data_IF_440122372315
#
_entry.id   IF_440122372315
#
_cell.length_a   1.000
_cell.length_b   1.000
_cell.length_c   1.000
_cell.angle_alpha   90.00
_cell.angle_beta   90.00
_cell.angle_gamma   90.00
#
_symmetry.space_group_name_H-M   'P 1'
#
loop_
_entity.id
_entity.type
_entity.pdbx_description
1 polymer ?
#
# COMPACT_ATOMS: atom_id res chain seq x y z
N UNK A 1 -17.37 38.49 31.84
CA UNK A 1 -17.19 39.54 33.46
C UNK A 1 -17.93 40.75 33.14
N UNK A 2 -18.56 41.14 34.24
CA UNK A 2 -19.83 41.97 34.17
C UNK A 2 -19.41 43.84 34.53
N UNK A 3 -19.43 44.71 33.72
CA UNK A 3 -19.25 46.04 34.73
C UNK A 3 -20.43 46.39 35.47
N UNK A 4 -19.56 46.44 36.99
CA UNK A 4 -20.79 46.79 38.35
C UNK A 4 -20.73 48.35 38.95
N UNK A 5 -21.42 49.10 39.35
CA UNK A 5 -21.03 49.79 40.07
C UNK A 5 -20.51 49.68 41.37
N UNK A 6 -19.43 50.68 41.67
CA UNK A 6 -19.03 50.27 43.19
C UNK A 6 -19.69 50.32 44.29
N UNK A 7 -21.31 50.84 43.99
CA UNK A 7 -22.22 51.26 44.95
C UNK A 7 -23.37 50.15 45.15
N UNK A 8 -22.62 49.07 44.11
CA UNK A 8 -23.87 48.06 43.75
C UNK A 8 -22.87 46.56 44.03
N UNK A 9 -21.67 46.49 44.83
CA UNK A 9 -20.81 45.59 44.44
C UNK A 9 -21.47 44.48 45.49
N UNK A 10 -22.07 44.76 46.62
CA UNK A 10 -22.55 43.42 47.07
C UNK A 10 -23.96 42.90 46.82
N UNK A 11 -24.51 43.60 45.63
CA UNK A 11 -25.37 42.58 44.78
C UNK A 11 -25.49 41.45 44.17
N UNK A 12 -24.23 41.58 43.57
CA UNK A 12 -24.08 40.42 42.70
C UNK A 12 -22.12 40.22 43.06
N UNK A 13 -22.41 38.54 43.67
CA UNK A 13 -21.60 37.92 44.32
C UNK A 13 -20.50 37.39 42.94
N UNK A 14 -19.34 37.47 43.21
CA UNK A 14 -17.99 37.32 41.77
C UNK A 14 -16.91 37.58 42.47
N UNK A 15 -15.92 37.38 41.57
CA UNK A 15 -14.57 38.11 41.26
C UNK A 15 -14.36 39.26 40.94
N UNK A 16 -13.45 40.10 41.69
CA UNK A 16 -13.58 41.50 40.96
C UNK A 16 -12.08 40.83 40.22
N UNK A 17 -11.91 41.29 39.26
CA UNK A 17 -10.92 41.14 37.99
C UNK A 17 -10.19 42.55 38.26
N UNK A 18 -11.02 43.87 37.33
CA UNK A 18 -10.73 45.14 37.58
C UNK A 18 -11.33 45.63 38.05
N UNK A 19 -11.05 47.27 38.16
CA UNK A 19 -11.25 48.17 38.85
C UNK A 19 -11.18 49.80 37.62
N UNK A 20 -12.16 50.73 37.12
CA UNK A 20 -11.93 51.67 36.20
C UNK A 20 -11.04 52.71 36.88
N UNK A 21 -10.60 53.17 36.53
CA UNK A 21 -9.53 54.43 36.81
C UNK A 21 -9.94 55.70 37.22
N UNK A 22 -11.44 55.32 37.42
CA UNK A 22 -12.07 56.71 38.46
C UNK A 22 -12.34 55.55 39.77
N UNK A 23 -12.14 54.64 39.65
CA UNK A 23 -12.86 53.63 40.79
C UNK A 23 -14.74 53.19 41.03
N UNK A 24 -15.22 53.96 40.25
CA UNK A 24 -16.86 54.07 40.12
C UNK A 24 -17.21 52.86 39.45
N UNK A 25 -16.77 51.94 38.60
CA UNK A 25 -17.10 50.79 38.16
C UNK A 25 -15.99 49.51 38.43
N UNK A 26 -16.20 48.22 39.09
CA UNK A 26 -15.98 47.09 39.31
C UNK A 26 -15.99 46.00 38.06
N UNK A 27 -15.32 45.48 37.57
CA UNK A 27 -15.47 44.17 36.53
C UNK A 27 -15.61 43.24 37.24
N UNK A 28 -16.80 42.55 37.55
CA UNK A 28 -16.52 41.33 38.09
C UNK A 28 -17.00 40.35 37.49
N UNK A 29 -16.67 39.06 38.02
CA UNK A 29 -16.90 37.47 37.37
C UNK A 29 -18.01 36.91 38.10
N UNK A 30 -19.13 36.80 37.95
CA UNK A 30 -20.33 36.00 39.17
C UNK A 30 -20.16 34.77 39.45
N UNK A 31 -19.80 34.78 40.37
CA UNK A 31 -19.70 33.59 41.43
C UNK A 31 -20.29 32.90 40.54
N UNK A 32 -21.26 32.46 40.51
CA UNK A 32 -22.23 31.27 39.27
C UNK A 32 -21.53 30.83 38.02
N UNK A 33 -20.88 31.70 37.06
CA UNK A 33 -20.05 32.37 35.73
C UNK A 33 -18.83 30.92 36.33
N UNK A 34 -18.22 31.54 36.99
CA UNK A 34 -16.92 30.70 37.88
C UNK A 34 -16.90 29.43 38.11
N UNK A 35 -18.27 28.77 39.11
CA UNK A 35 -19.06 27.39 39.08
C UNK A 35 -18.78 27.03 37.88
N UNK A 36 -20.19 27.75 36.99
CA UNK A 36 -20.39 26.74 35.55
C UNK A 36 -19.04 26.80 34.64
N UNK A 37 -18.18 27.44 34.65
CA UNK A 37 -16.48 27.60 33.81
C UNK A 37 -16.38 26.48 34.55
N UNK A 38 -15.64 26.23 35.87
CA UNK A 38 -15.19 25.14 36.74
C UNK A 38 -16.00 23.66 35.63
N UNK A 39 -17.17 23.48 36.13
CA UNK A 39 -17.71 22.40 36.13
C UNK A 39 -17.68 22.00 34.41
N UNK A 40 -17.27 23.14 33.46
CA UNK A 40 -17.09 21.88 31.99
C UNK A 40 -15.85 22.11 31.86
N UNK A 41 -14.91 23.20 32.27
CA UNK A 41 -13.24 22.27 32.51
C UNK A 41 -13.18 20.95 33.13
N UNK A 42 -13.60 20.73 34.41
CA UNK A 42 -13.72 19.65 34.57
C UNK A 42 -14.33 18.35 33.63
N UNK A 43 -15.40 18.60 33.35
CA UNK A 43 -16.74 17.62 32.30
C UNK A 43 -15.46 17.41 31.11
N UNK A 44 -14.74 18.40 30.40
CA UNK A 44 -13.99 18.60 28.92
C UNK A 44 -12.72 17.26 29.78
N UNK A 45 -11.99 17.27 31.24
CA UNK A 45 -10.96 17.07 31.02
C UNK A 45 -11.47 15.35 31.23
N UNK A 46 -12.63 15.20 32.24
CA UNK A 46 -13.35 13.82 31.99
C UNK A 46 -13.67 13.10 30.71
N UNK A 47 -13.89 14.08 29.72
CA UNK A 47 -14.36 13.01 28.22
C UNK A 47 -12.73 12.60 28.01
N UNK A 48 -12.01 13.50 27.56
CA UNK A 48 -10.53 13.61 27.32
C UNK A 48 -9.93 12.28 27.77
N UNK A 49 -9.96 12.01 29.17
CA UNK A 49 -9.32 10.84 29.91
C UNK A 49 -10.65 9.65 29.46
N UNK A 50 -12.04 9.58 28.90
CA UNK A 50 -12.86 8.57 28.45
C UNK A 50 -12.26 8.44 27.37
N UNK A 51 -12.07 9.44 26.40
CA UNK A 51 -11.78 9.18 24.95
C UNK A 51 -10.30 7.98 24.80
N UNK A 52 -8.99 8.72 25.83
CA UNK A 52 -8.12 7.68 25.67
C UNK A 52 -8.17 6.65 26.32
N UNK A 53 -9.23 5.99 27.30
CA UNK A 53 -9.57 5.08 27.59
C UNK A 53 -10.10 4.13 26.94
N UNK A 54 -10.92 4.74 25.82
CA UNK A 54 -11.64 3.74 25.20
C UNK A 54 -10.75 3.55 23.80
N UNK A 55 -9.69 4.63 23.53
CA UNK A 55 -8.40 4.03 22.31
C UNK A 55 -7.95 3.33 22.81
N UNK A 56 -7.18 3.21 24.00
CA UNK A 56 -6.15 2.22 24.67
C UNK A 56 -6.77 0.77 24.78
N UNK A 57 -8.42 0.63 24.89
CA UNK A 57 -8.76 -0.74 25.04
C UNK A 57 -8.98 -1.01 24.09
N UNK A 58 -9.27 -0.77 22.66
CA UNK A 58 -8.97 -0.54 20.85
C UNK A 58 -7.94 -1.46 20.86
N UNK A 59 -6.97 -0.40 20.83
CA UNK A 59 -5.75 -0.53 20.35
C UNK A 59 -5.21 -1.80 21.32
N UNK A 60 -5.56 -1.85 22.55
CA UNK A 60 -4.75 -3.24 23.04
C UNK A 60 -5.46 -4.49 22.59
N UNK A 61 -6.89 -4.67 22.30
CA UNK A 61 -7.72 -5.64 21.13
C UNK A 61 -6.78 -5.96 20.00
N UNK A 62 -6.42 -4.76 19.21
CA UNK A 62 -6.38 -4.80 18.06
C UNK A 62 -4.45 -5.70 17.75
N UNK A 63 -3.38 -4.92 18.88
CA UNK A 63 -2.55 -5.39 19.62
C UNK A 63 -2.68 -7.00 19.52
N UNK A 64 -3.56 -7.39 20.67
CA UNK A 64 -3.50 -9.19 20.63
C UNK A 64 -3.79 -10.05 19.69
N UNK A 65 -4.29 -9.42 18.55
CA UNK A 65 -4.18 -9.90 17.24
C UNK A 65 -3.08 -9.50 16.32
N UNK A 66 -1.91 -9.29 16.81
CA UNK A 66 -1.10 -8.45 15.78
C UNK A 66 -0.34 -9.81 15.09
N UNK A 67 0.18 -10.75 15.54
CA UNK A 67 0.54 -11.76 14.79
C UNK A 67 -0.47 -12.32 13.35
N UNK A 68 -1.69 -12.59 13.89
CA UNK A 68 -2.58 -13.02 12.80
C UNK A 68 -2.97 -12.26 11.74
N UNK A 69 -3.23 -10.56 12.09
CA UNK A 69 -3.09 -9.60 11.19
C UNK A 69 -2.16 -9.81 9.84
N UNK A 70 -0.93 -9.87 10.75
CA UNK A 70 0.56 -9.78 10.31
C UNK A 70 0.29 -10.93 9.15
N UNK A 71 -0.01 -12.32 9.98
CA UNK A 71 -0.13 -13.75 8.99
C UNK A 71 -0.92 -13.45 7.81
N UNK A 72 -1.83 -12.97 7.96
CA UNK A 72 -3.06 -12.72 7.12
C UNK A 72 -2.69 -11.46 5.65
N UNK A 73 -2.03 -10.55 6.40
CA UNK A 73 -1.80 -9.39 5.21
C UNK A 73 -0.26 -10.09 4.09
N UNK A 74 0.90 -10.67 5.09
CA UNK A 74 1.39 -11.71 4.02
C UNK A 74 0.59 -12.58 3.10
N UNK A 75 0.00 -13.66 3.83
CA UNK A 75 -0.80 -14.38 3.23
C UNK A 75 -1.66 -13.42 1.94
N UNK A 76 -2.47 -12.37 2.19
CA UNK A 76 -3.02 -12.00 0.88
C UNK A 76 -1.78 -11.33 0.29
N UNK A 77 -0.75 -10.77 0.11
CA UNK A 77 0.06 -10.31 -1.08
C UNK A 77 0.92 -11.49 -1.47
N UNK A 78 1.01 -12.98 -0.71
CA UNK A 78 1.23 -13.84 -1.74
C UNK A 78 -0.01 -14.73 -2.44
N UNK A 79 -1.07 -14.47 -2.36
CA UNK A 79 -2.47 -15.00 -3.11
C UNK A 79 -2.73 -13.71 -4.22
N UNK A 80 -2.16 -12.94 -4.02
CA UNK A 80 -2.04 -12.05 -4.87
C UNK A 80 -1.04 -12.12 -6.11
N UNK A 81 0.26 -12.52 -5.75
CA UNK A 81 0.94 -12.66 -6.60
C UNK A 81 0.42 -13.54 -7.65
N UNK A 82 0.34 -14.72 -6.95
CA UNK A 82 -0.44 -16.03 -7.47
C UNK A 82 -1.21 -15.79 -8.81
N UNK A 83 -2.20 -15.42 -8.20
CA UNK A 83 -2.97 -14.33 -9.84
C UNK A 83 -2.54 -13.39 -9.94
N UNK A 84 -2.08 -12.45 -10.02
CA UNK A 84 -1.37 -11.90 -10.54
C UNK A 84 -0.60 -12.88 -11.91
N UNK A 85 0.57 -13.49 -11.67
CA UNK A 85 1.19 -14.90 -12.49
C UNK A 85 0.03 -15.52 -13.26
N UNK A 86 -0.94 -16.02 -12.96
CA UNK A 86 -2.06 -16.99 -13.83
C UNK A 86 -2.80 -15.75 -14.98
N UNK A 87 -2.97 -14.56 -14.37
CA UNK A 87 -3.81 -13.62 -15.05
C UNK A 87 -2.83 -13.43 -16.21
N UNK A 88 -1.54 -13.36 -15.98
CA UNK A 88 -0.45 -12.58 -17.40
C UNK A 88 -0.27 -14.23 -17.82
N UNK A 89 -0.31 -15.37 -17.27
CA UNK A 89 -0.22 -16.31 -17.71
C UNK A 89 -1.51 -16.56 -19.21
N UNK A 90 -2.82 -16.02 -18.71
CA UNK A 90 -4.11 -16.28 -19.57
C UNK A 90 -4.22 -15.68 -20.67
N UNK A 91 -3.32 -14.40 -20.34
CA UNK A 91 -3.16 -13.11 -21.51
C UNK A 91 -2.37 -13.49 -22.23
N UNK A 92 -1.19 -14.09 -21.87
CA UNK A 92 -0.37 -14.33 -23.07
C UNK A 92 -0.74 -15.40 -23.53
N UNK A 93 -1.66 -16.55 -23.47
CA UNK A 93 -1.33 -17.71 -23.79
C UNK A 93 -0.01 -18.74 -23.45
N UNK A 94 0.45 -18.18 -22.03
CA UNK A 94 1.61 -18.80 -21.79
C UNK A 94 0.92 -20.52 -21.46
N UNK A 95 2.16 -21.13 -21.52
CA UNK A 95 2.32 -22.32 -21.14
C UNK A 95 3.43 -22.82 -19.77
N UNK A 96 3.24 -23.35 -19.06
CA UNK A 96 4.48 -24.15 -18.18
C UNK A 96 5.38 -24.32 -18.46
N UNK A 97 6.55 -23.69 -18.64
CA UNK A 97 7.93 -24.37 -19.07
C UNK A 97 8.37 -25.48 -18.52
N UNK A 98 9.32 -26.50 -19.10
CA UNK A 98 9.64 -27.88 -18.51
C UNK A 98 10.81 -27.00 -17.72
N UNK A 99 11.77 -27.22 -16.48
CA UNK A 99 12.63 -26.88 -15.92
C UNK A 99 14.06 -27.82 -16.42
N UNK A 100 14.74 -27.28 -16.74
CA UNK A 100 16.41 -28.33 -17.15
C UNK A 100 17.49 -27.61 -16.26
N UNK A 101 17.90 -28.59 -15.87
CA UNK A 101 19.43 -28.28 -15.01
C UNK A 101 20.42 -28.46 -16.07
N UNK A 102 20.68 -28.46 -17.28
CA UNK A 102 21.89 -28.98 -18.18
C UNK A 102 22.04 -27.37 -18.79
N UNK A 103 21.50 -26.48 -18.30
CA UNK A 103 21.68 -25.51 -19.37
C UNK A 103 21.26 -25.65 -20.34
N UNK A 104 20.60 -26.06 -21.48
CA UNK A 104 19.91 -26.58 -22.43
C UNK A 104 18.28 -25.31 -22.56
N UNK A 105 18.50 -24.66 -23.78
CA UNK A 105 17.10 -24.05 -24.08
C UNK A 105 16.30 -24.38 -25.23
N UNK A 106 15.38 -25.07 -25.33
CA UNK A 106 14.20 -25.71 -26.34
C UNK A 106 13.04 -24.74 -25.94
N UNK A 107 12.66 -23.82 -26.82
CA UNK A 107 11.85 -22.96 -26.98
C UNK A 107 11.04 -23.25 -28.65
N UNK A 108 9.91 -23.49 -28.52
CA UNK A 108 8.87 -23.96 -29.43
C UNK A 108 7.90 -23.05 -29.69
N UNK A 109 7.29 -22.37 -30.83
CA UNK A 109 6.81 -21.27 -31.62
C UNK A 109 6.68 -19.70 -30.18
N UNK A 110 7.93 -19.82 -29.66
CA UNK A 110 7.83 -18.86 -28.40
C UNK A 110 7.77 -17.49 -29.50
N UNK A 111 6.86 -16.92 -28.67
CA UNK A 111 6.49 -15.02 -29.18
C UNK A 111 7.05 -14.41 -28.25
N UNK A 112 7.57 -13.34 -28.36
CA UNK A 112 7.88 -11.98 -27.62
C UNK A 112 6.62 -11.66 -27.03
N UNK A 113 6.48 -11.59 -25.41
CA UNK A 113 5.43 -11.37 -24.82
C UNK A 113 4.28 -9.66 -24.54
N UNK A 114 5.78 -9.12 -24.90
CA UNK A 114 5.17 -7.52 -25.24
C UNK A 114 5.43 -7.19 -26.96
N UNK A 115 5.07 -8.28 -27.50
CA UNK A 115 4.79 -8.08 -28.72
C UNK A 115 2.67 -8.09 -29.33
N UNK A 116 2.29 -7.40 -29.93
CA UNK A 116 0.97 -8.16 -30.37
C UNK A 116 1.20 -9.49 -30.77
N UNK A 117 0.15 -10.20 -29.94
CA UNK A 117 -0.09 -11.77 -30.60
C UNK A 117 -0.49 -12.08 -31.94
N UNK A 118 -1.14 -10.96 -32.70
CA UNK A 118 -1.51 -11.27 -34.20
C UNK A 118 -0.23 -11.13 -34.71
N UNK A 119 0.53 -10.38 -34.50
CA UNK A 119 1.71 -9.80 -35.53
C UNK A 119 3.08 -10.54 -35.34
N UNK A 120 3.46 -11.04 -34.05
CA UNK A 120 4.35 -11.52 -33.59
C UNK A 120 4.50 -12.80 -34.12
N UNK A 121 5.55 -12.95 -35.06
CA UNK A 121 5.86 -14.17 -35.55
C UNK A 121 6.62 -15.60 -34.55
N UNK A 122 6.10 -16.37 -34.74
CA UNK A 122 6.53 -17.39 -33.92
C UNK A 122 7.48 -18.03 -33.95
N UNK A 123 9.07 -18.13 -33.27
CA UNK A 123 10.30 -18.89 -33.47
C UNK A 123 10.09 -20.17 -32.68
N UNK A 124 11.55 -21.08 -32.97
CA UNK A 124 11.74 -22.29 -33.33
C UNK A 124 13.16 -21.81 -32.16
N UNK A 125 13.52 -22.31 -31.64
CA UNK A 125 15.03 -21.86 -30.94
C UNK A 125 15.36 -23.39 -30.22
N UNK A 126 16.84 -23.06 -30.02
CA UNK A 126 17.38 -24.28 -29.49
C UNK A 126 18.87 -24.09 -29.15
N UNK A 127 19.57 -24.37 -28.13
CA UNK A 127 21.19 -23.96 -27.90
C UNK A 127 20.79 -24.69 -26.29
N UNK A 128 22.47 -25.38 -26.26
CA UNK A 128 23.03 -26.08 -25.51
C UNK A 128 22.81 -27.07 -25.22
N UNK A 129 22.25 -27.93 -26.38
CA UNK A 129 22.03 -29.45 -26.58
C UNK A 129 22.87 -30.58 -27.42
N UNK A 130 22.45 -29.63 -28.91
CA UNK A 130 23.18 -30.05 -29.69
C UNK A 130 24.62 -29.41 -30.32
N UNK A 131 24.29 -28.19 -29.79
CA UNK A 131 25.55 -26.80 -30.38
C UNK A 131 25.27 -25.74 -29.18
N UNK A 132 26.40 -25.17 -28.43
CA UNK A 132 26.75 -24.03 -27.73
C UNK A 132 26.67 -23.04 -27.92
N UNK A 133 26.73 -22.58 -29.46
CA UNK A 133 26.65 -21.29 -30.01
C UNK A 133 25.50 -21.10 -31.12
N UNK A 134 25.14 -20.48 -31.10
CA UNK A 134 24.36 -19.76 -32.13
C UNK A 134 24.18 -18.61 -32.83
N UNK A 135 24.46 -18.48 -33.98
CA UNK A 135 24.57 -17.16 -35.25
C UNK A 135 23.82 -16.97 -35.57
N UNK A 136 22.67 -15.87 -35.48
CA UNK A 136 21.67 -15.45 -35.76
C UNK A 136 21.89 -14.53 -37.53
N UNK A 137 21.91 -14.50 -38.65
CA UNK A 137 22.62 -13.63 -39.85
C UNK A 137 21.40 -13.13 -40.46
N UNK A 138 21.61 -12.20 -40.91
CA UNK A 138 20.15 -11.85 -42.05
C UNK A 138 20.01 -10.14 -41.97
N UNK A 139 19.13 -9.77 -43.05
CA UNK A 139 18.84 -8.06 -42.85
C UNK A 139 18.57 -7.34 -41.54
N UNK A 140 18.61 -6.35 -40.94
CA UNK A 140 18.00 -5.58 -40.12
C UNK A 140 16.94 -5.46 -39.70
N UNK A 141 16.02 -5.80 -40.89
CA UNK A 141 14.15 -5.84 -40.46
C UNK A 141 14.13 -7.48 -40.65
N UNK A 142 14.57 -8.57 -40.23
CA UNK A 142 14.88 -9.84 -40.41
C UNK A 142 14.12 -10.35 -38.72
N UNK A 143 14.21 -9.27 -38.20
CA UNK A 143 13.73 -9.78 -37.38
C UNK A 143 15.47 -10.55 -36.04
N UNK A 144 16.16 -10.74 -36.06
CA UNK A 144 17.28 -10.64 -35.33
C UNK A 144 17.30 -10.50 -33.67
N UNK A 145 16.99 -8.76 -33.90
CA UNK A 145 17.18 -8.56 -32.74
C UNK A 145 15.67 -8.61 -31.50
N UNK A 146 15.00 -9.23 -32.10
CA UNK A 146 13.53 -9.90 -31.67
C UNK A 146 13.56 -11.28 -31.01
N UNK A 147 14.42 -11.57 -31.63
CA UNK A 147 14.42 -13.62 -31.13
C UNK A 147 15.74 -13.16 -30.43
N UNK A 148 16.64 -12.71 -30.19
CA UNK A 148 17.47 -12.61 -29.31
C UNK A 148 16.89 -11.94 -27.86
N UNK A 149 16.27 -10.52 -27.89
CA UNK A 149 15.06 -10.54 -27.20
C UNK A 149 14.11 -11.22 -26.46
N UNK A 150 13.27 -12.19 -27.44
CA UNK A 150 12.48 -13.42 -27.04
C UNK A 150 13.15 -14.30 -26.26
N UNK A 151 14.32 -14.74 -26.34
CA UNK A 151 15.29 -15.46 -25.97
C UNK A 151 15.72 -15.54 -24.08
N UNK A 152 15.84 -14.13 -24.11
CA UNK A 152 16.52 -13.38 -22.49
C UNK A 152 15.56 -13.21 -22.10
N UNK A 153 14.10 -12.80 -22.51
CA UNK A 153 13.13 -12.35 -21.48
C UNK A 153 12.90 -13.84 -21.26
N UNK A 154 12.31 -14.79 -22.32
CA UNK A 154 11.52 -16.03 -21.65
C UNK A 154 12.28 -16.56 -20.99
N UNK A 155 13.55 -17.01 -21.08
CA UNK A 155 14.68 -17.23 -19.71
C UNK A 155 14.26 -16.27 -18.44
N UNK A 156 14.35 -15.71 -18.65
CA UNK A 156 14.59 -14.52 -17.35
C UNK A 156 12.72 -14.48 -16.59
N UNK A 157 11.83 -14.83 -17.81
CA UNK A 157 10.23 -14.89 -17.07
C UNK A 157 10.27 -16.59 -16.43
N UNK A 158 11.05 -17.58 -17.11
CA UNK A 158 11.21 -18.98 -16.26
C UNK A 158 11.80 -18.47 -14.89
N UNK A 159 12.94 -18.15 -14.85
CA UNK A 159 13.84 -18.43 -13.72
C UNK A 159 13.10 -17.32 -12.82
N UNK A 160 11.68 -16.37 -12.99
CA UNK A 160 10.48 -15.76 -12.29
C UNK A 160 9.68 -16.74 -11.70
N UNK A 161 10.30 -17.82 -12.54
CA UNK A 161 8.09 -18.72 -12.49
C UNK A 161 7.34 -18.32 -12.65
N UNK A 162 7.52 -17.93 -13.63
CA UNK A 162 5.92 -17.64 -15.02
C UNK A 162 6.44 -18.27 -15.74
N UNK A 163 4.60 -18.56 -16.72
CA UNK A 163 4.56 -19.50 -17.85
C UNK A 163 5.08 -18.35 -18.83
N UNK A 164 5.26 -18.70 -19.88
CA UNK A 164 6.16 -18.15 -21.27
C UNK A 164 5.14 -18.61 -22.45
N UNK A 165 4.82 -17.54 -23.36
CA UNK A 165 4.14 -17.48 -24.62
C UNK A 165 4.71 -18.17 -25.43
N UNK A 166 4.58 -19.61 -25.53
CA UNK A 166 5.43 -20.66 -26.25
C UNK A 166 4.23 -21.93 -26.32
N UNK A 167 4.72 -22.91 -27.08
CA UNK A 167 4.05 -23.99 -26.99
C UNK A 167 4.43 -25.04 -26.09
N UNK A 168 3.81 -26.18 -26.00
CA UNK A 168 3.83 -27.09 -24.53
C UNK A 168 5.16 -27.62 -25.21
N UNK A 169 5.60 -28.42 -24.16
CA UNK A 169 7.46 -28.85 -23.98
C UNK A 169 8.01 -28.03 -24.49
N UNK A 170 8.18 -26.55 -24.02
CA UNK A 170 9.66 -25.98 -24.50
C UNK A 170 10.05 -25.40 -23.23
N UNK A 171 11.40 -25.40 -23.00
CA UNK A 171 12.25 -25.66 -21.95
C UNK A 171 13.42 -24.60 -21.78
#
# INVERSE_FOLDING_TARGET
>A
VVPVKAEHKGDLPGLVHDVSATGATLFVEPMGVVQANNEYVELEAKEQKEIERILAELSAEAAAHREDIQWDYDTLVHLDLIFARGQLSYRMNGVRPEIRRDGAIHLRKARHPLLDPKKAVPIDLELGESFDTLVITGPNTGGKTVSLKTLGLLTLMVQCGLHIPAADRSA
#
